data_IF_156566002948
#
_entry.id   IF_156566002948
#
_cell.length_a   1.000
_cell.length_b   1.000
_cell.length_c   1.000
_cell.angle_alpha   90.00
_cell.angle_beta   90.00
_cell.angle_gamma   90.00
#
_symmetry.space_group_name_H-M   'P 1'
#
loop_
_entity.id
_entity.type
_entity.pdbx_description
1 polymer ?
#
# COMPACT_ATOMS: atom_id res chain seq x y z
N UNK A 1 15.80 14.82 16.87
CA UNK A 1 15.89 15.11 15.24
C UNK A 1 17.74 15.76 15.26
N UNK A 2 18.22 17.23 16.29
CA UNK A 2 19.19 17.11 15.89
C UNK A 2 20.61 16.65 16.55
N UNK A 3 20.46 15.41 17.07
CA UNK A 3 21.13 14.27 17.16
C UNK A 3 21.76 13.68 16.05
N UNK A 4 20.87 13.21 15.53
CA UNK A 4 20.93 12.47 13.98
C UNK A 4 21.51 13.30 13.15
N UNK A 5 21.38 14.57 13.04
CA UNK A 5 22.17 15.37 12.08
C UNK A 5 23.81 15.73 12.98
N UNK A 6 23.64 15.38 13.95
CA UNK A 6 25.70 14.84 14.44
C UNK A 6 26.25 13.87 13.24
N UNK A 7 27.19 14.02 12.71
CA UNK A 7 28.25 13.22 12.19
C UNK A 7 28.90 12.74 13.71
N UNK A 8 29.37 12.11 13.96
CA UNK A 8 30.09 10.88 15.26
C UNK A 8 31.23 11.85 15.96
N UNK A 9 31.29 13.58 15.23
CA UNK A 9 31.86 14.15 16.21
C UNK A 9 31.59 15.39 15.76
N UNK A 10 30.35 15.89 16.52
CA UNK A 10 30.11 17.68 16.79
C UNK A 10 29.90 18.20 17.81
N UNK A 11 30.34 19.11 18.13
CA UNK A 11 30.79 20.15 19.24
C UNK A 11 29.37 20.33 19.71
N UNK A 12 29.75 20.42 20.98
CA UNK A 12 27.94 21.00 21.81
C UNK A 12 27.82 22.32 20.93
N UNK A 13 28.54 23.35 20.54
CA UNK A 13 27.88 24.29 20.32
C UNK A 13 27.53 24.39 18.81
N UNK A 14 28.10 23.59 18.18
CA UNK A 14 27.38 22.86 16.81
C UNK A 14 26.04 22.38 16.98
N UNK A 15 25.83 21.45 18.11
CA UNK A 15 24.65 21.35 18.80
C UNK A 15 23.10 22.42 18.90
N UNK A 16 23.97 23.26 19.71
CA UNK A 16 22.92 24.56 20.36
C UNK A 16 22.95 24.85 18.48
N UNK A 17 23.58 25.87 18.00
CA UNK A 17 23.34 26.26 16.73
C UNK A 17 22.20 25.35 15.75
N UNK A 18 22.42 24.24 15.65
CA UNK A 18 21.38 23.42 15.05
C UNK A 18 19.51 23.00 15.61
N UNK A 19 20.13 23.27 17.18
CA UNK A 19 18.53 23.33 17.46
C UNK A 19 17.85 24.78 17.75
N UNK A 20 18.65 25.85 17.62
CA UNK A 20 18.27 27.43 17.29
C UNK A 20 17.76 27.24 16.23
N UNK A 21 18.63 26.91 15.06
CA UNK A 21 18.33 26.93 13.96
C UNK A 21 16.76 26.23 13.18
N UNK A 22 16.29 25.11 13.60
CA UNK A 22 15.02 24.13 13.93
C UNK A 22 13.84 24.92 14.24
N UNK A 23 14.37 25.75 15.26
CA UNK A 23 13.46 26.18 16.50
C UNK A 23 13.32 25.38 17.48
N UNK A 24 13.60 24.50 17.87
CA UNK A 24 13.15 23.37 19.16
C UNK A 24 13.51 24.24 20.23
N UNK A 25 14.30 25.64 20.28
CA UNK A 25 13.84 26.27 21.39
C UNK A 25 13.28 26.73 21.72
N UNK A 26 12.37 27.26 20.78
CA UNK A 26 10.78 27.67 21.29
C UNK A 26 9.95 27.42 21.90
N UNK A 27 8.62 28.18 22.70
CA UNK A 27 8.04 27.08 23.52
C UNK A 27 7.30 25.79 22.23
N UNK A 28 6.91 25.01 22.44
CA UNK A 28 6.21 23.77 21.83
C UNK A 28 4.71 24.02 21.39
N UNK A 29 4.13 25.05 21.01
CA UNK A 29 2.78 25.93 20.42
C UNK A 29 3.47 26.59 19.58
N UNK A 30 4.81 27.47 19.55
CA UNK A 30 5.09 28.44 18.50
C UNK A 30 5.83 27.15 17.46
N UNK A 31 6.14 25.90 17.59
CA UNK A 31 6.68 24.85 16.54
C UNK A 31 5.53 24.21 16.37
N UNK A 32 4.37 24.00 17.36
CA UNK A 32 2.97 23.73 16.30
C UNK A 32 2.81 24.41 15.73
N UNK A 33 3.00 25.65 15.52
CA UNK A 33 2.15 26.79 14.54
C UNK A 33 3.23 26.90 13.60
N UNK A 34 4.98 26.67 13.40
CA UNK A 34 5.75 26.23 12.64
C UNK A 34 5.09 25.56 11.65
N UNK A 35 4.91 24.26 12.16
CA UNK A 35 4.76 22.82 11.94
C UNK A 35 3.13 22.93 10.70
N UNK A 36 2.20 23.63 11.62
CA UNK A 36 0.95 23.63 10.72
C UNK A 36 1.18 24.51 9.46
N UNK A 37 1.85 25.66 9.86
CA UNK A 37 2.22 26.45 8.83
C UNK A 37 2.29 25.91 7.76
N UNK A 38 3.75 25.06 7.75
CA UNK A 38 4.54 24.37 6.45
C UNK A 38 3.68 23.18 6.24
N UNK A 39 2.73 22.64 6.77
CA UNK A 39 2.00 21.55 6.20
C UNK A 39 0.88 22.21 5.10
N UNK A 40 0.42 23.39 5.40
CA UNK A 40 -0.70 24.35 4.75
C UNK A 40 0.32 24.83 3.50
N UNK A 41 1.02 25.15 4.00
CA UNK A 41 2.39 25.99 2.88
C UNK A 41 2.48 24.95 1.77
N UNK A 42 3.16 23.15 2.03
CA UNK A 42 3.40 22.65 1.56
C UNK A 42 5.30 22.82 1.30
N UNK A 43 5.52 23.61 2.52
CA UNK A 43 6.84 23.33 2.58
C UNK A 43 7.39 23.13 3.51
N UNK A 44 7.92 21.15 3.47
CA UNK A 44 8.12 20.59 4.12
C UNK A 44 9.34 20.20 4.47
N UNK A 45 10.01 21.23 4.29
CA UNK A 45 11.49 21.69 4.50
C UNK A 45 12.76 20.61 3.86
N UNK A 46 13.55 20.43 4.17
CA UNK A 46 14.73 18.53 3.72
C UNK A 46 14.61 18.04 4.46
N UNK A 47 14.94 16.91 3.69
CA UNK A 47 15.32 15.87 4.57
C UNK A 47 16.72 15.46 5.26
N UNK A 48 16.67 15.30 6.83
CA UNK A 48 17.52 15.23 7.44
C UNK A 48 18.94 14.05 7.25
N UNK A 49 18.41 13.19 6.24
CA UNK A 49 19.14 12.12 5.90
C UNK A 49 20.19 12.41 4.54
N UNK A 50 19.27 12.54 3.78
CA UNK A 50 19.92 13.18 1.98
C UNK A 50 19.47 14.46 1.79
N UNK A 51 19.57 15.44 2.37
CA UNK A 51 19.27 16.80 2.42
C UNK A 51 18.79 17.40 1.42
N UNK A 52 17.85 16.47 0.53
CA UNK A 52 17.16 16.89 -0.41
C UNK A 52 15.65 17.41 0.03
N UNK A 53 15.13 18.23 -1.04
CA UNK A 53 13.73 18.68 -0.45
C UNK A 53 12.48 17.72 -0.33
N UNK A 54 12.46 17.66 0.61
CA UNK A 54 11.06 16.51 1.32
C UNK A 54 10.42 16.45 -0.05
N UNK A 55 9.38 17.98 -0.33
CA UNK A 55 8.28 17.98 -1.80
C UNK A 55 8.98 16.94 -2.80
N UNK A 56 10.70 17.09 -3.51
CA UNK A 56 10.52 16.57 -4.43
C UNK A 56 10.93 14.76 -4.07
N UNK A 57 11.35 14.22 -2.65
CA UNK A 57 11.28 13.12 -2.27
C UNK A 57 9.79 12.76 -2.48
N UNK A 58 8.73 13.57 -1.94
CA UNK A 58 7.89 12.99 -2.10
C UNK A 58 7.29 12.52 -3.41
N UNK A 59 7.03 13.74 -4.48
CA UNK A 59 6.80 13.51 -6.06
C UNK A 59 7.02 12.70 -6.25
N UNK A 60 8.63 11.69 -6.44
CA UNK A 60 9.37 10.91 -6.97
C UNK A 60 9.06 9.39 -6.26
N UNK A 61 8.53 9.65 -5.22
CA UNK A 61 8.27 8.12 -4.06
C UNK A 61 6.65 7.98 -4.51
N UNK A 62 5.69 8.95 -4.97
CA UNK A 62 4.23 9.05 -5.10
C UNK A 62 4.09 8.26 -6.11
N UNK A 63 4.68 8.81 -6.93
CA UNK A 63 4.59 8.41 -8.32
C UNK A 63 4.85 6.69 -8.78
N UNK A 64 6.11 6.65 -7.65
CA UNK A 64 6.89 4.95 -7.99
C UNK A 64 5.44 3.85 -7.59
N UNK A 65 4.54 4.74 -6.26
CA UNK A 65 3.79 4.14 -5.11
C UNK A 65 2.50 3.95 -6.16
N UNK A 66 1.81 5.53 -7.13
CA UNK A 66 1.18 5.17 -7.17
C UNK A 66 0.85 3.64 -9.12
N UNK A 67 2.45 4.25 -9.57
CA UNK A 67 2.36 2.73 -10.90
C UNK A 67 2.31 1.42 -10.39
N UNK A 68 1.99 1.27 -9.17
CA UNK A 68 2.09 -0.25 -8.36
C UNK A 68 1.03 -0.32 -7.77
N UNK A 69 0.52 0.75 -7.39
CA UNK A 69 -0.49 0.64 -6.36
C UNK A 69 -2.17 0.83 -6.90
N UNK A 70 -1.78 1.27 -7.88
CA UNK A 70 -3.60 1.73 -9.02
C UNK A 70 -3.80 0.63 -9.42
N UNK A 71 -3.38 -0.15 -10.62
CA UNK A 71 -3.35 -1.45 -10.97
C UNK A 71 -3.77 -2.37 -10.11
N UNK A 72 -2.92 -2.84 -8.89
CA UNK A 72 -3.51 -3.54 -7.89
C UNK A 72 -4.78 -3.41 -7.35
N UNK A 73 -5.28 -2.00 -6.95
CA UNK A 73 -6.24 -1.86 -6.24
C UNK A 73 -7.77 -1.55 -7.24
N UNK A 74 -7.54 -1.33 -8.66
CA UNK A 74 -8.63 -1.45 -9.76
C UNK A 74 -8.52 -2.81 -10.41
N UNK A 75 -7.23 -3.99 -10.56
CA UNK A 75 -7.84 -5.21 -10.56
C UNK A 75 -8.40 -6.49 -9.46
N UNK A 76 -7.93 -5.56 -8.33
CA UNK A 76 -8.11 -6.21 -6.91
C UNK A 76 -9.95 -6.11 -6.67
N UNK A 77 -10.09 -4.70 -6.78
CA UNK A 77 -11.69 -4.37 -6.62
C UNK A 77 -12.34 -5.21 -8.10
N UNK A 78 -11.83 -5.04 -9.41
CA UNK A 78 -12.47 -5.73 -10.45
C UNK A 78 -12.82 -7.21 -10.22
N UNK A 79 -12.33 -8.05 -9.76
CA UNK A 79 -11.84 -9.51 -9.72
C UNK A 79 -12.71 -9.96 -8.17
N UNK A 80 -12.47 -9.25 -7.32
CA UNK A 80 -13.30 -9.78 -5.82
C UNK A 80 -14.97 -9.04 -5.75
N UNK A 81 -15.17 -8.05 -6.37
CA UNK A 81 -16.68 -8.04 -6.48
C UNK A 81 -17.41 -9.11 -7.02
N UNK A 82 -17.06 -9.41 -8.45
CA UNK A 82 -17.77 -10.34 -9.31
C UNK A 82 -17.93 -11.83 -8.53
N UNK A 83 -16.82 -12.34 -7.95
CA UNK A 83 -16.55 -13.43 -7.44
C UNK A 83 -17.30 -13.08 -5.78
N UNK A 84 -17.59 -12.29 -5.09
CA UNK A 84 -17.99 -12.02 -4.03
C UNK A 84 -19.22 -12.41 -4.34
N UNK A 85 -19.94 -11.36 -4.97
CA UNK A 85 -21.30 -11.85 -5.89
C UNK A 85 -22.09 -12.68 -6.43
N UNK A 86 -21.12 -13.62 -6.83
CA UNK A 86 -21.16 -15.19 -7.41
C UNK A 86 -21.28 -15.93 -6.33
N UNK A 87 -20.24 -16.16 -5.57
CA UNK A 87 -20.62 -16.67 -3.73
C UNK A 87 -21.52 -16.33 -2.97
N UNK A 88 -22.17 -15.11 -3.14
CA UNK A 88 -23.43 -15.10 -2.25
C UNK A 88 -24.34 -15.60 -2.86
N UNK A 89 -24.40 -15.60 -4.43
CA UNK A 89 -25.78 -16.12 -4.97
C UNK A 89 -25.41 -17.64 -5.35
N UNK A 90 -24.57 -18.07 -5.17
CA UNK A 90 -24.47 -19.42 -4.82
C UNK A 90 -24.46 -20.12 -3.07
N UNK A 91 -24.98 -19.19 -2.61
CA UNK A 91 -24.79 -19.31 -0.91
C UNK A 91 -25.27 -21.05 -0.65
N UNK A 92 -24.53 -21.73 0.46
CA UNK A 92 -24.73 -22.62 0.85
C UNK A 92 -24.73 -24.16 -0.33
N UNK A 93 -23.91 -23.95 -0.84
CA UNK A 93 -23.88 -25.02 -2.12
C UNK A 93 -22.28 -25.22 -1.63
N UNK A 94 -22.17 -26.41 -2.57
CA UNK A 94 -20.51 -27.30 -2.47
C UNK A 94 -19.65 -25.95 -2.78
N UNK A 95 -19.71 -25.41 -3.59
CA UNK A 95 -18.94 -24.34 -4.47
C UNK A 95 -18.74 -23.25 -3.07
N UNK A 96 -19.94 -22.53 -2.63
CA UNK A 96 -19.70 -21.66 -1.70
C UNK A 96 -18.58 -22.37 -0.75
N UNK A 97 -18.94 -23.71 -0.24
CA UNK A 97 -18.21 -23.96 0.86
C UNK A 97 -16.57 -23.97 0.40
N UNK A 98 -16.62 -24.34 -0.58
CA UNK A 98 -15.41 -24.77 -1.03
C UNK A 98 -14.39 -23.19 -1.69
N UNK A 99 -14.56 -22.42 -1.81
CA UNK A 99 -14.31 -20.91 -2.00
C UNK A 99 -13.92 -20.50 -0.66
N UNK A 100 -15.19 -20.55 0.89
CA UNK A 100 -14.72 -20.38 1.82
C UNK A 100 -12.99 -21.41 2.63
N UNK A 101 -13.40 -22.75 1.96
CA UNK A 101 -11.78 -23.13 2.51
C UNK A 101 -10.65 -22.87 2.11
N UNK A 102 -10.65 -22.66 0.63
CA UNK A 102 -9.38 -21.97 0.03
C UNK A 102 -9.01 -20.37 0.63
N UNK A 103 -10.17 -19.74 0.57
CA UNK A 103 -9.66 -18.47 0.96
C UNK A 103 -9.19 -18.55 2.51
N UNK A 104 -9.74 -19.43 3.22
CA UNK A 104 -9.13 -19.71 4.82
C UNK A 104 -8.01 -20.03 4.43
N UNK A 105 -7.14 -21.03 4.00
CA UNK A 105 -6.39 -21.93 3.86
C UNK A 105 -5.07 -20.54 3.12
N UNK A 106 -5.83 -20.26 2.19
CA UNK A 106 -4.89 -18.90 1.43
C UNK A 106 -4.82 -17.75 2.29
N UNK A 107 -5.31 -17.91 3.22
CA UNK A 107 -5.50 -16.28 4.70
C UNK A 107 -4.23 -16.88 5.66
N UNK A 108 -4.32 -18.09 5.66
CA UNK A 108 -3.35 -19.02 6.93
C UNK A 108 -1.78 -18.56 6.35
N UNK A 109 -1.13 -18.15 5.43
CA UNK A 109 -0.11 -18.21 4.28
C UNK A 109 0.45 -16.92 4.70
N UNK A 110 1.90 -16.68 4.76
CA UNK A 110 2.00 -15.38 4.96
C UNK A 110 2.24 -14.83 3.92
N UNK A 111 1.92 -13.82 3.70
CA UNK A 111 2.26 -12.61 2.78
C UNK A 111 3.38 -12.56 2.24
N UNK A 112 4.28 -12.72 3.41
CA UNK A 112 6.35 -13.06 2.54
C UNK A 112 6.04 -13.98 2.01
N UNK A 113 5.74 -15.19 2.62
CA UNK A 113 5.84 -16.51 1.96
C UNK A 113 5.38 -16.39 0.21
N UNK A 114 4.08 -15.88 -0.08
CA UNK A 114 3.33 -15.30 -1.31
C UNK A 114 4.33 -15.37 -2.26
N UNK A 115 5.60 -13.78 -1.84
CA UNK A 115 6.25 -12.46 -1.97
C UNK A 115 7.34 -13.93 -2.68
N UNK A 116 7.91 -14.48 -1.93
CA UNK A 116 9.50 -15.37 -2.10
C UNK A 116 9.00 -16.15 -3.07
N UNK A 117 7.90 -17.35 -2.58
CA UNK A 117 7.43 -18.19 -3.61
C UNK A 117 7.23 -17.66 -5.21
N UNK A 118 6.41 -16.23 -4.91
CA UNK A 118 6.36 -16.32 -6.47
C UNK A 118 7.24 -15.53 -7.12
N UNK A 119 8.58 -14.77 -6.35
CA UNK A 119 9.24 -14.50 -6.96
C UNK A 119 10.20 -15.30 -7.79
N UNK A 120 10.29 -16.36 -6.86
CA UNK A 120 11.30 -17.67 -7.00
C UNK A 120 10.81 -18.57 -8.54
N UNK A 121 9.82 -18.55 -7.93
CA UNK A 121 8.81 -19.29 -9.38
C UNK A 121 8.96 -18.41 -10.64
N UNK A 122 8.33 -17.38 -10.48
CA UNK A 122 7.56 -16.34 -11.99
C UNK A 122 8.82 -15.93 -12.61
N UNK A 123 9.86 -15.46 -11.44
CA UNK A 123 10.83 -14.46 -11.96
C UNK A 123 12.30 -15.36 -12.20
N UNK A 124 12.68 -16.18 -11.04
CA UNK A 124 14.12 -16.97 -11.32
C UNK A 124 13.59 -18.05 -12.10
N UNK A 125 12.60 -18.79 -11.72
CA UNK A 125 13.09 -20.34 -12.16
C UNK A 125 12.20 -20.41 -13.74
N UNK A 126 11.12 -19.42 -14.39
CA UNK A 126 10.14 -19.88 -15.37
C UNK A 126 10.68 -18.54 -16.09
N UNK A 127 11.90 -17.14 -15.45
CA UNK A 127 12.21 -16.26 -16.02
C UNK A 127 11.46 -15.02 -16.58
N UNK A 128 9.47 -15.46 -16.35
CA UNK A 128 8.63 -14.64 -17.24
C UNK A 128 8.79 -13.57 -16.66
N UNK A 129 9.18 -12.85 -15.53
CA UNK A 129 9.51 -11.58 -15.03
C UNK A 129 11.08 -11.18 -14.47
N UNK A 130 11.09 -9.57 -14.75
CA UNK A 130 12.47 -9.69 -13.80
C UNK A 130 12.08 -9.37 -12.67
N UNK A 131 13.49 -9.81 -12.08
CA UNK A 131 14.33 -10.35 -10.35
C UNK A 131 13.93 -8.95 -9.70
N UNK A 132 14.21 -8.17 -10.16
CA UNK A 132 14.15 -6.47 -9.96
C UNK A 132 14.82 -5.50 -11.05
N UNK A 133 13.93 -4.40 -10.74
CA UNK A 133 14.29 -3.34 -11.75
C UNK A 133 13.29 -2.12 -11.62
N UNK A 134 14.04 -0.83 -12.00
CA UNK A 134 12.61 0.16 -11.96
C UNK A 134 13.67 1.26 -12.55
N UNK A 135 12.82 1.72 -13.75
CA UNK A 135 13.24 3.04 -14.70
C UNK A 135 12.76 4.02 -14.21
N UNK A 136 13.39 5.17 -14.85
CA UNK A 136 12.55 6.27 -15.12
C UNK A 136 11.30 6.88 -15.85
N UNK A 137 10.79 5.97 -16.77
CA UNK A 137 9.90 5.78 -18.03
C UNK A 137 8.46 5.15 -17.15
N UNK A 138 7.74 5.34 -16.95
CA UNK A 138 6.16 4.73 -16.19
C UNK A 138 5.65 3.59 -16.91
N UNK A 139 5.88 3.90 -18.21
CA UNK A 139 5.53 3.04 -19.00
C UNK A 139 5.75 1.92 -18.90
N UNK A 140 7.48 2.22 -19.00
CA UNK A 140 8.34 0.75 -19.28
C UNK A 140 8.14 -0.07 -17.17
N UNK A 141 8.13 0.89 -16.35
CA UNK A 141 7.71 0.35 -15.16
C UNK A 141 6.35 -0.30 -15.09
N UNK A 142 5.42 0.03 -15.55
CA UNK A 142 4.48 -0.78 -15.51
C UNK A 142 4.31 -1.57 -16.79
N UNK A 143 4.89 -2.06 -17.85
CA UNK A 143 4.45 -3.14 -18.79
C UNK A 143 5.68 -4.16 -17.76
N UNK A 144 6.47 -3.66 -17.33
CA UNK A 144 7.74 -5.15 -16.90
C UNK A 144 8.31 -5.29 -15.83
N UNK A 145 7.77 -4.19 -15.06
CA UNK A 145 8.46 -3.93 -13.68
C UNK A 145 7.46 -4.73 -12.87
N UNK A 146 6.16 -3.74 -12.75
CA UNK A 146 4.89 -4.38 -11.96
C UNK A 146 4.41 -5.30 -12.16
N UNK A 147 4.09 -5.49 -13.21
CA UNK A 147 3.23 -7.32 -13.62
C UNK A 147 3.39 -8.14 -12.49
N UNK A 148 4.51 -8.81 -12.20
CA UNK A 148 4.78 -9.57 -10.92
C UNK A 148 3.99 -8.92 -9.24
N UNK A 149 4.52 -7.98 -9.18
CA UNK A 149 4.17 -7.70 -7.84
C UNK A 149 2.25 -7.66 -7.56
N UNK A 150 2.00 -6.89 -8.78
CA UNK A 150 0.77 -7.01 -9.07
C UNK A 150 -0.27 -8.31 -8.84
N UNK A 151 0.24 -9.17 -9.59
CA UNK A 151 0.10 -10.51 -9.99
C UNK A 151 -0.11 -10.64 -8.41
N UNK A 152 0.93 -10.69 -7.42
CA UNK A 152 1.16 -11.47 -6.40
C UNK A 152 -0.07 -11.04 -5.08
N UNK A 153 0.09 -9.41 -4.91
CA UNK A 153 -0.40 -8.71 -4.38
C UNK A 153 -2.36 -8.95 -4.59
N UNK A 154 -3.02 -9.19 -5.84
CA UNK A 154 -4.09 -9.51 -5.88
C UNK A 154 -4.48 -10.98 -5.92
N UNK A 155 -3.77 -11.75 -6.48
CA UNK A 155 -3.59 -13.05 -5.92
C UNK A 155 -4.14 -13.37 -4.49
N UNK A 156 -3.04 -12.35 -3.80
CA UNK A 156 -3.17 -12.19 -1.65
C UNK A 156 -4.33 -11.78 -1.24
N UNK A 157 -4.60 -10.62 -2.10
CA UNK A 157 -5.88 -9.74 -1.23
C UNK A 157 -7.19 -10.15 -2.09
N UNK A 158 -7.76 -11.13 -2.45
CA UNK A 158 -8.88 -11.37 -3.08
C UNK A 158 -9.52 -12.47 -2.19
N UNK A 159 -8.71 -12.90 -1.65
CA UNK A 159 -9.26 -13.74 -0.42
C UNK A 159 -9.63 -13.26 0.76
N UNK A 160 -9.13 -12.22 1.65
CA UNK A 160 -10.05 -11.40 2.51
C UNK A 160 -11.23 -10.58 1.94
N UNK A 161 -11.11 -9.92 0.40
CA UNK A 161 -11.82 -9.67 0.35
C UNK A 161 -13.21 -9.75 -0.50
N UNK A 162 -12.92 -10.90 -1.47
CA UNK A 162 -13.74 -11.55 -1.30
C UNK A 162 -14.60 -12.21 -0.25
N UNK A 163 -14.36 -12.19 1.02
CA UNK A 163 -14.86 -12.80 1.99
C UNK A 163 -15.79 -11.80 2.76
N UNK A 164 -14.93 -10.34 2.60
CA UNK A 164 -15.62 -9.04 3.18
C UNK A 164 -16.81 -8.96 2.53
N UNK A 165 -16.63 -8.56 0.93
CA UNK A 165 -17.72 -8.28 0.20
C UNK A 165 -18.78 -9.20 0.13
N UNK A 166 -19.00 -10.40 0.11
CA UNK A 166 -19.79 -11.90 0.28
C UNK A 166 -20.82 -11.26 1.80
N UNK A 167 -19.84 -10.71 2.89
CA UNK A 167 -20.72 -10.29 3.70
C UNK A 167 -21.77 -9.43 3.32
N UNK A 168 -21.25 -8.65 2.67
CA UNK A 168 -21.76 -7.33 3.08
C UNK A 168 -23.17 -7.25 1.65
N UNK A 169 -22.52 -8.31 0.68
CA UNK A 169 -23.47 -8.61 -0.32
C UNK A 169 -25.08 -9.38 0.57
N UNK A 170 -24.79 -10.73 1.54
CA UNK A 170 -25.34 -11.23 2.33
C UNK A 170 -26.43 -10.52 3.18
N UNK A 171 -25.60 -9.39 3.56
CA UNK A 171 -26.52 -8.52 5.14
C UNK A 171 -27.46 -8.11 3.99
N UNK A 172 -26.95 -7.34 3.00
CA UNK A 172 -28.15 -6.03 1.97
C UNK A 172 -28.70 -6.95 1.31
N UNK A 173 -28.67 -8.16 1.11
CA UNK A 173 -29.58 -9.43 -0.17
C UNK A 173 -30.94 -9.89 1.32
N UNK A 174 -30.35 -9.67 2.49
CA UNK A 174 -31.80 -9.88 3.52
C UNK A 174 -32.63 -8.80 4.15
N UNK A 175 -32.26 -7.16 3.46
CA UNK A 175 -33.46 -6.42 3.77
C UNK A 175 -34.77 -6.66 3.33
N UNK A 176 -35.28 -5.80 4.06
CA UNK A 176 -37.06 -5.83 3.71
C UNK A 176 -37.06 -5.30 2.07
N UNK A 177 -36.49 -4.19 1.92
CA UNK A 177 -36.61 -3.35 0.82
C UNK A 177 -36.17 -4.64 -0.55
N UNK A 178 -35.16 -5.11 -0.09
CA UNK A 178 -34.99 -6.27 -1.60
C UNK A 178 -36.01 -7.07 -1.25
N UNK A 179 -36.71 -7.52 -0.02
CA UNK A 179 -38.09 -8.45 -0.50
C UNK A 179 -39.11 -7.79 -1.20
N UNK A 180 -39.14 -6.90 -0.71
CA UNK A 180 -40.62 -5.71 -1.85
C UNK A 180 -40.38 -5.55 -3.10
N UNK A 181 -39.66 -5.27 -3.29
CA UNK A 181 -38.60 -5.32 -4.76
C UNK A 181 -38.45 -6.43 -5.54
N UNK A 182 -38.94 -7.44 -4.86
CA UNK A 182 -39.28 -8.87 -5.43
C UNK A 182 -40.64 -9.63 -5.75
N UNK A 183 -41.38 -8.81 -4.86
CA UNK A 183 -42.59 -9.25 -4.99
C UNK A 183 -43.60 -8.18 -5.92
#
# INVERSE_FOLDING_TARGET
>A
PAERLRGLAATPAQTAAIRQQLGLTEPWWVQLGIFLKQIVTFDWGRSWATNEAISNLFATRVKATLTVMTPILVLDTLLAVPIALLVAYVRGSLTDRAIMVVTTVALSISFLVYVILGQYFFAFQLGWFPVQGWTDSTATNLAVYTPLPVLLAVMVGLAPRTRLYRTFFLDEIGQDYVRTARA
#
